data_IF_256003647601
#
_entry.id   IF_256003647601
#
_cell.length_a   1.000
_cell.length_b   1.000
_cell.length_c   1.000
_cell.angle_alpha   90.00
_cell.angle_beta   90.00
_cell.angle_gamma   90.00
#
_symmetry.space_group_name_H-M   'P 1'
#
loop_
_entity.id
_entity.type
_entity.pdbx_description
1 polymer ?
#
# COMPACT_ATOMS: atom_id res chain seq x y z
N UNK A 1 35.18 24.28 -13.97
CA UNK A 1 34.80 22.70 -14.09
C UNK A 1 35.85 21.83 -13.56
N UNK A 2 35.60 21.66 -12.10
CA UNK A 2 37.05 20.36 -11.55
C UNK A 2 35.62 19.17 -11.61
N UNK A 3 36.16 18.22 -12.24
CA UNK A 3 34.95 17.04 -12.23
C UNK A 3 35.64 16.23 -10.62
N UNK A 4 35.11 16.57 -10.01
CA UNK A 4 35.55 16.00 -8.53
C UNK A 4 35.58 14.48 -8.82
N UNK A 5 36.64 13.74 -8.73
CA UNK A 5 37.56 13.04 -8.83
C UNK A 5 36.63 12.05 -7.60
N UNK A 6 35.46 11.54 -7.40
CA UNK A 6 34.82 10.73 -6.63
C UNK A 6 35.95 9.37 -6.60
N UNK A 7 36.05 9.21 -5.41
CA UNK A 7 36.72 7.81 -5.83
C UNK A 7 35.75 6.90 -5.88
N UNK A 8 36.49 5.78 -6.41
CA UNK A 8 35.11 4.52 -6.73
C UNK A 8 34.61 3.77 -5.58
N UNK A 9 35.36 4.26 -4.50
CA UNK A 9 34.04 3.49 -3.47
C UNK A 9 33.10 4.46 -3.02
N UNK A 10 33.38 6.15 -3.06
CA UNK A 10 32.39 6.77 -3.05
C UNK A 10 31.38 6.73 -3.72
N UNK A 11 31.47 6.43 -5.46
CA UNK A 11 30.25 6.50 -6.03
C UNK A 11 29.75 4.90 -5.87
N UNK A 12 30.48 4.19 -5.24
CA UNK A 12 29.26 2.73 -5.06
C UNK A 12 28.96 3.09 -3.57
N UNK A 13 29.06 3.82 -2.85
CA UNK A 13 28.58 4.11 -1.45
C UNK A 13 27.27 5.14 -2.15
N UNK A 14 27.34 6.04 -2.77
CA UNK A 14 26.45 6.86 -3.44
C UNK A 14 25.08 6.04 -3.89
N UNK A 15 25.75 4.72 -5.17
CA UNK A 15 24.43 4.22 -5.69
C UNK A 15 23.96 3.38 -4.16
N UNK A 16 24.83 3.00 -3.53
CA UNK A 16 23.50 2.39 -2.36
C UNK A 16 23.01 3.05 -1.55
N UNK A 17 23.44 4.59 -1.20
CA UNK A 17 22.74 5.36 -0.96
C UNK A 17 21.30 5.81 -1.60
N UNK A 18 21.45 5.95 -2.60
CA UNK A 18 20.23 6.43 -4.23
C UNK A 18 19.48 4.77 -3.81
N UNK A 19 19.91 3.45 -3.90
CA UNK A 19 18.53 2.10 -4.20
C UNK A 19 18.27 2.36 -2.87
N UNK A 20 18.32 3.19 -1.47
CA UNK A 20 17.78 3.11 0.01
C UNK A 20 17.20 3.98 0.15
N UNK A 21 17.09 5.14 -0.77
CA UNK A 21 16.22 6.19 -0.52
C UNK A 21 15.61 5.88 -2.03
N UNK A 22 15.09 5.34 -2.91
CA UNK A 22 14.40 4.74 -4.16
C UNK A 22 14.68 3.33 -3.99
N UNK A 23 13.89 2.62 -3.17
CA UNK A 23 13.60 1.12 -3.05
C UNK A 23 12.79 0.64 -4.15
N UNK A 24 13.40 0.64 -5.10
CA UNK A 24 12.30 -0.30 -6.32
C UNK A 24 11.40 -1.33 -6.54
N UNK A 25 11.65 -1.90 -4.66
CA UNK A 25 10.31 -2.33 -4.48
C UNK A 25 9.60 -1.39 -3.18
N UNK A 26 9.01 -0.58 -3.75
CA UNK A 26 7.71 0.23 -3.38
C UNK A 26 6.67 -0.30 -4.19
N UNK A 27 6.44 -1.94 -4.30
CA UNK A 27 5.25 -2.12 -4.08
C UNK A 27 4.32 -1.24 -3.05
N UNK A 28 3.51 -0.72 -3.17
CA UNK A 28 2.72 0.06 -2.18
C UNK A 28 1.98 -1.59 -2.54
N UNK A 29 2.07 -2.73 -1.44
CA UNK A 29 1.58 -4.14 -1.68
C UNK A 29 0.06 -3.34 -1.15
N UNK A 30 -1.02 -3.45 -2.30
CA UNK A 30 -2.32 -3.61 -1.77
C UNK A 30 -3.35 -4.18 -0.57
N UNK A 31 -2.55 -4.34 0.45
CA UNK A 31 -2.15 -5.00 1.34
C UNK A 31 -4.21 -4.87 1.89
N UNK A 32 -5.19 -5.73 1.31
CA UNK A 32 -6.30 -5.56 1.71
C UNK A 32 -6.36 -6.29 3.41
N UNK A 33 -5.44 -6.73 4.03
CA UNK A 33 -5.32 -6.49 5.63
C UNK A 33 -4.56 -5.64 6.34
N UNK A 34 -3.85 -5.00 5.52
CA UNK A 34 -3.86 -3.49 6.18
C UNK A 34 -4.87 -2.27 5.76
N UNK A 35 -5.72 -2.42 5.01
CA UNK A 35 -6.98 -2.12 4.84
C UNK A 35 -7.99 -2.00 5.56
N UNK A 36 -8.31 -3.11 5.99
CA UNK A 36 -9.22 -3.64 6.82
C UNK A 36 -8.46 -3.68 8.53
N UNK A 37 -7.43 -3.54 9.32
CA UNK A 37 -6.70 -3.15 10.03
C UNK A 37 -6.80 -0.93 10.01
N UNK A 38 -6.88 -0.69 9.02
CA UNK A 38 -6.40 0.73 8.95
C UNK A 38 -8.45 1.75 9.24
N UNK A 39 -8.97 0.82 8.54
CA UNK A 39 -10.21 0.92 8.76
C UNK A 39 -11.05 0.58 10.01
N UNK A 40 -9.96 0.09 10.44
CA UNK A 40 -10.69 -1.20 11.85
C UNK A 40 -11.74 -1.82 11.75
N UNK A 41 -11.76 -3.06 12.43
CA UNK A 41 -12.30 -4.17 12.22
C UNK A 41 -14.20 -3.59 12.39
N UNK A 42 -14.26 -2.71 13.12
CA UNK A 42 -15.60 -2.25 13.57
C UNK A 42 -16.22 -1.73 12.49
N UNK A 43 -15.59 -1.07 11.30
CA UNK A 43 -15.99 0.01 10.29
C UNK A 43 -16.19 -1.67 9.19
N UNK A 44 -15.42 -2.61 9.10
CA UNK A 44 -15.49 -3.44 8.10
C UNK A 44 -16.21 -4.46 8.67
N UNK A 45 -17.22 -4.17 10.07
CA UNK A 45 -18.37 -5.14 10.33
C UNK A 45 -19.44 -4.57 10.04
N UNK A 46 -19.53 -3.48 10.45
CA UNK A 46 -20.90 -2.15 9.64
C UNK A 46 -20.76 -2.30 8.32
N UNK A 47 -19.79 -2.02 7.29
CA UNK A 47 -20.48 -2.38 6.11
C UNK A 47 -20.50 -4.07 4.98
N UNK A 48 -20.23 -4.92 6.05
CA UNK A 48 -20.68 -6.23 5.71
C UNK A 48 -22.30 -6.16 6.05
N UNK A 49 -22.41 -6.06 7.19
CA UNK A 49 -23.93 -5.89 8.05
C UNK A 49 -24.96 -5.01 6.60
N UNK A 50 -24.37 -3.80 6.29
CA UNK A 50 -25.38 -3.47 5.49
C UNK A 50 -25.25 -3.94 3.84
N UNK A 51 -24.38 -4.21 3.45
CA UNK A 51 -24.69 -5.43 2.48
C UNK A 51 -25.41 -6.20 2.47
N UNK A 52 -25.11 -7.24 3.23
CA UNK A 52 -26.49 -8.51 3.71
C UNK A 52 -27.53 -7.66 3.92
N UNK A 53 -28.16 -6.88 4.79
CA UNK A 53 -29.56 -6.35 4.94
C UNK A 53 -29.66 -5.71 3.76
N UNK A 54 -28.95 -5.11 2.91
CA UNK A 54 -28.87 -4.72 1.40
C UNK A 54 -29.47 -5.81 0.21
N UNK A 55 -28.95 -6.56 0.29
CA UNK A 55 -29.06 -7.93 -0.29
C UNK A 55 -30.19 -8.83 -0.10
N UNK A 56 -30.52 -8.89 1.34
CA UNK A 56 -31.58 -9.61 1.81
C UNK A 56 -33.04 -8.56 1.24
N UNK A 57 -32.79 -7.18 1.33
CA UNK A 57 -34.24 -6.24 1.07
C UNK A 57 -33.90 -6.67 -1.08
N UNK A 58 -33.27 -6.68 -1.21
CA UNK A 58 -33.19 -6.50 -2.89
C UNK A 58 -33.93 -8.06 -3.10
N UNK A 59 -33.42 -9.33 -2.86
CA UNK A 59 -33.94 -10.61 -2.84
C UNK A 59 -35.37 -10.33 -2.22
N UNK A 60 -36.07 -10.06 -1.12
CA UNK A 60 -37.16 -9.88 -1.04
C UNK A 60 -38.00 -8.94 -1.92
N UNK A 61 -37.67 -7.91 -2.35
CA UNK A 61 -38.49 -7.45 -3.20
C UNK A 61 -38.50 -6.91 -4.71
N UNK A 62 -37.05 -7.68 -5.34
CA UNK A 62 -37.05 -7.49 -7.15
C UNK A 62 -36.69 -8.67 -7.39
N UNK A 63 -36.80 -9.90 -6.48
CA UNK A 63 -37.16 -11.50 -7.21
C UNK A 63 -38.67 -11.58 -7.18
#
# INVERSE_FOLDING_TARGET
MEKEKDTPEIRREKMRQEELKHPSSSIHGSNLPDLVGGLGWKGTGILILVLIVGFILYAAFFQ
#
